data_IF_852558864478
#
_entry.id   IF_852558864478
#
_cell.length_a   1.000
_cell.length_b   1.000
_cell.length_c   1.000
_cell.angle_alpha   90.00
_cell.angle_beta   90.00
_cell.angle_gamma   90.00
#
_symmetry.space_group_name_H-M   'P 1'
#
loop_
_entity.id
_entity.type
_entity.pdbx_description
1 polymer ?
#
# COMPACT_ATOMS: atom_id res chain seq x y z
N UNK A 1 -31.32 26.89 -13.59
CA UNK A 1 -30.16 25.91 -13.27
C UNK A 1 -29.98 25.59 -11.85
N UNK A 2 -30.18 24.51 -11.64
CA UNK A 2 -30.46 24.14 -10.09
C UNK A 2 -29.21 23.25 -9.57
N UNK A 3 -28.68 24.12 -8.86
CA UNK A 3 -26.99 23.27 -7.99
C UNK A 3 -27.29 22.10 -7.66
N UNK A 4 -26.48 21.03 -7.88
CA UNK A 4 -26.01 20.02 -7.51
C UNK A 4 -25.18 19.56 -5.97
N UNK A 5 -25.69 19.71 -4.99
CA UNK A 5 -24.95 19.78 -3.52
C UNK A 5 -24.46 18.15 -3.34
N UNK A 6 -23.05 17.93 -3.60
CA UNK A 6 -22.36 16.24 -3.38
C UNK A 6 -22.15 16.63 -1.72
N UNK A 7 -22.84 16.49 -0.73
CA UNK A 7 -22.26 16.18 0.64
C UNK A 7 -22.16 14.36 0.33
N UNK A 8 -20.73 14.25 0.93
CA UNK A 8 -20.26 12.91 1.28
C UNK A 8 -20.16 12.94 2.72
N UNK A 9 -21.06 12.17 3.57
CA UNK A 9 -21.17 12.32 5.14
C UNK A 9 -20.33 10.83 5.38
N UNK A 10 -19.26 10.73 5.35
CA UNK A 10 -18.66 9.38 5.50
C UNK A 10 -18.74 9.13 7.45
N UNK A 11 -19.51 7.92 7.41
CA UNK A 11 -20.07 8.18 8.62
C UNK A 11 -20.68 6.55 8.88
N UNK A 12 -19.90 5.72 9.42
CA UNK A 12 -20.33 4.53 10.37
C UNK A 12 -20.46 2.97 9.49
N UNK A 13 -19.54 2.11 10.01
CA UNK A 13 -19.51 0.80 10.21
C UNK A 13 -20.68 -0.24 9.23
N UNK A 14 -20.92 -0.76 8.92
CA UNK A 14 -21.85 -1.88 8.59
C UNK A 14 -21.45 -3.29 8.65
N UNK A 15 -21.05 -3.92 10.39
CA UNK A 15 -21.17 -5.02 9.95
C UNK A 15 -22.11 -5.58 9.65
N UNK A 16 -22.35 -6.18 8.31
CA UNK A 16 -23.63 -7.21 7.67
C UNK A 16 -22.87 -8.64 7.41
N UNK A 17 -23.44 -9.49 7.58
CA UNK A 17 -22.79 -10.96 7.14
C UNK A 17 -23.30 -11.11 5.08
N UNK A 18 -21.84 -10.18 4.90
CA UNK A 18 -22.04 -9.60 3.48
C UNK A 18 -21.38 -11.19 2.86
N UNK A 19 -21.87 -11.50 1.62
CA UNK A 19 -21.29 -11.97 0.97
C UNK A 19 -19.81 -11.17 0.43
N UNK A 20 -18.58 -11.57 0.19
CA UNK A 20 -17.20 -11.08 0.35
C UNK A 20 -17.29 -10.57 -1.06
N UNK A 21 -17.44 -8.72 -1.28
CA UNK A 21 -18.04 -8.04 -2.03
C UNK A 21 -16.72 -7.28 -2.09
N UNK A 22 -16.06 -6.87 -2.94
CA UNK A 22 -14.80 -6.21 -3.75
C UNK A 22 -15.39 -5.00 -3.92
N UNK A 23 -15.16 -3.30 -3.74
CA UNK A 23 -14.94 -3.02 -4.94
C UNK A 23 -14.02 -1.85 -5.09
N UNK A 24 -13.19 -2.35 -6.45
CA UNK A 24 -11.93 -1.44 -7.14
C UNK A 24 -12.61 -0.60 -7.80
N UNK A 25 -12.05 0.28 -7.49
CA UNK A 25 -12.07 1.86 -7.85
C UNK A 25 -10.78 2.30 -8.96
N UNK A 26 -11.48 2.47 -10.27
CA UNK A 26 -10.22 2.28 -11.60
C UNK A 26 -10.50 4.02 -12.01
N UNK A 27 -10.37 5.16 -10.97
CA UNK A 27 -11.36 6.00 -11.49
C UNK A 27 -9.54 6.98 -12.02
N UNK A 28 -8.50 6.79 -11.00
CA UNK A 28 -7.21 7.22 -11.96
C UNK A 28 -6.95 6.89 -13.70
N UNK A 29 -7.38 5.84 -13.65
CA UNK A 29 -7.00 4.79 -15.08
C UNK A 29 -8.32 4.12 -15.56
N UNK A 30 -8.96 5.53 -16.42
CA UNK A 30 -10.06 5.37 -17.04
C UNK A 30 -10.14 4.51 -18.16
N UNK A 31 -8.58 4.60 -18.63
CA UNK A 31 -8.44 4.16 -20.13
C UNK A 31 -8.11 2.31 -19.82
N UNK A 32 -7.65 1.97 -18.79
CA UNK A 32 -7.51 0.95 -18.31
C UNK A 32 -8.79 -0.16 -17.54
N UNK A 33 -9.88 0.53 -17.77
CA UNK A 33 -11.09 -0.19 -17.13
C UNK A 33 -11.24 -1.64 -18.49
N UNK A 34 -11.47 -1.12 -19.59
CA UNK A 34 -12.21 -2.46 -19.96
C UNK A 34 -11.19 -3.57 -20.19
N UNK A 35 -10.06 -3.68 -19.91
CA UNK A 35 -8.65 -4.59 -19.71
C UNK A 35 -8.57 -5.17 -18.30
N UNK A 36 -8.72 -4.47 -17.34
CA UNK A 36 -9.22 -4.66 -16.01
C UNK A 36 -10.00 -5.61 -16.13
N UNK A 37 -10.92 -5.03 -16.31
CA UNK A 37 -12.33 -5.97 -16.19
C UNK A 37 -12.74 -7.21 -17.33
N UNK A 38 -11.67 -7.37 -17.92
CA UNK A 38 -11.31 -8.57 -18.70
C UNK A 38 -10.56 -9.77 -18.10
N UNK A 39 -9.20 -9.03 -17.82
CA UNK A 39 -8.78 -9.92 -17.02
C UNK A 39 -9.22 -10.29 -15.63
N UNK A 40 -10.02 -9.34 -14.80
CA UNK A 40 -10.79 -10.28 -13.66
C UNK A 40 -11.30 -11.11 -13.88
N UNK A 41 -12.63 -11.01 -14.97
CA UNK A 41 -13.34 -11.91 -15.69
C UNK A 41 -12.83 -13.26 -16.25
N UNK A 42 -11.37 -13.26 -16.44
CA UNK A 42 -10.85 -14.60 -16.79
C UNK A 42 -10.61 -15.61 -15.58
N UNK A 43 -9.76 -14.55 -14.46
CA UNK A 43 -9.33 -15.40 -13.40
C UNK A 43 -10.58 -15.71 -11.93
N UNK A 44 -11.23 -14.25 -12.12
CA UNK A 44 -12.75 -14.56 -11.24
C UNK A 44 -13.22 -15.73 -11.36
N UNK A 45 -13.56 -16.10 -12.90
CA UNK A 45 -14.28 -17.38 -13.27
C UNK A 45 -13.75 -18.48 -12.91
N UNK A 46 -12.72 -18.60 -13.06
CA UNK A 46 -11.48 -20.21 -11.91
C UNK A 46 -12.25 -19.64 -10.47
N UNK A 47 -12.61 -18.91 -10.03
CA UNK A 47 -12.38 -18.73 -8.29
C UNK A 47 -13.55 -19.11 -8.15
N UNK A 48 -14.68 -19.39 -8.89
CA UNK A 48 -16.81 -19.21 -8.99
C UNK A 48 -16.88 -17.97 -8.48
N UNK A 49 -16.53 -16.74 -8.72
CA UNK A 49 -16.94 -15.32 -8.13
C UNK A 49 -17.27 -14.84 -9.29
N UNK A 50 -17.76 -12.97 -9.05
CA UNK A 50 -18.99 -12.59 -10.36
C UNK A 50 -17.84 -11.19 -10.17
N UNK A 51 -18.09 -10.71 -11.67
CA UNK A 51 -17.43 -9.37 -11.81
C UNK A 51 -19.07 -8.65 -12.48
N UNK A 52 -19.11 -7.05 -11.86
CA UNK A 52 -19.91 -6.64 -12.30
C UNK A 52 -19.13 -5.30 -12.27
N UNK A 53 -19.26 -4.23 -13.22
CA UNK A 53 -19.24 -2.90 -13.74
C UNK A 53 -20.39 -1.86 -13.67
N UNK A 54 -19.95 -0.77 -12.13
CA UNK A 54 -20.58 -0.04 -12.08
C UNK A 54 -20.36 1.37 -12.29
N UNK A 55 -20.42 2.15 -13.91
CA UNK A 55 -19.15 3.38 -14.11
C UNK A 55 -18.03 2.88 -14.02
N UNK A 56 -17.16 3.55 -13.51
CA UNK A 56 -15.52 3.46 -13.20
C UNK A 56 -15.44 2.56 -12.28
N UNK A 57 -16.21 1.87 -11.38
CA UNK A 57 -15.68 0.86 -10.48
C UNK A 57 -16.23 0.05 -10.80
N UNK A 58 -15.24 -1.75 -10.14
CA UNK A 58 -15.67 -2.98 -10.20
C UNK A 58 -15.79 -3.76 -9.26
N UNK A 59 -16.98 -4.22 -9.18
CA UNK A 59 -17.81 -5.08 -7.96
C UNK A 59 -17.39 -6.76 -8.18
N UNK A 60 -16.13 -6.76 -7.40
CA UNK A 60 -15.78 -8.12 -7.44
C UNK A 60 -16.33 -9.22 -6.59
N UNK A 61 -17.47 -10.17 -6.50
CA UNK A 61 -17.98 -10.75 -5.47
C UNK A 61 -17.59 -12.28 -5.28
N UNK A 62 -17.33 -13.25 -4.27
CA UNK A 62 -16.89 -14.18 -3.55
C UNK A 62 -15.36 -14.61 -3.77
N UNK A 63 -14.30 -13.10 -3.71
CA UNK A 63 -13.72 -13.27 -3.53
C UNK A 63 -12.78 -12.57 -2.74
N UNK A 64 -11.67 -13.04 -1.67
CA UNK A 64 -11.09 -12.63 -0.62
C UNK A 64 -10.22 -11.47 -0.97
N UNK A 65 -10.32 -10.00 -0.05
CA UNK A 65 -9.82 -9.24 0.10
C UNK A 65 -8.44 -9.33 -0.48
N UNK A 66 -7.35 -10.31 -0.25
CA UNK A 66 -6.26 -10.35 -0.36
C UNK A 66 -6.04 -10.91 -2.00
N UNK A 67 -6.87 -11.68 -2.13
CA UNK A 67 -7.19 -12.16 -3.93
C UNK A 67 -7.05 -11.32 -4.82
N UNK A 68 -8.04 -10.27 -4.44
CA UNK A 68 -8.50 -9.68 -5.82
C UNK A 68 -7.18 -7.93 -6.02
N UNK A 69 -6.73 -8.14 -4.78
CA UNK A 69 -5.30 -7.26 -4.45
C UNK A 69 -4.55 -7.72 -5.23
N UNK A 70 -3.92 -9.04 -4.87
CA UNK A 70 -3.15 -9.77 -6.00
C UNK A 70 -3.16 -9.74 -7.20
N UNK A 71 -4.51 -9.97 -7.41
CA UNK A 71 -5.05 -9.96 -9.50
C UNK A 71 -4.87 -8.62 -9.83
N UNK A 72 -5.17 -7.67 -9.16
CA UNK A 72 -4.83 -6.11 -9.23
C UNK A 72 -3.29 -5.89 -9.50
N UNK A 73 -2.30 -6.17 -8.85
CA UNK A 73 -0.97 -6.26 -8.78
C UNK A 73 -0.35 -7.21 -10.15
N UNK A 74 -1.15 -8.43 -10.90
CA UNK A 74 -0.55 -9.07 -11.60
C UNK A 74 -0.98 -8.32 -12.78
N UNK A 75 -2.26 -7.46 -12.94
CA UNK A 75 -2.76 -6.84 -13.92
C UNK A 75 -2.27 -5.89 -14.44
N UNK A 76 -1.63 -5.09 -13.10
CA UNK A 76 -0.77 -3.57 -13.35
C UNK A 76 0.32 -4.51 -14.21
N UNK A 77 1.55 -5.50 -13.31
CA UNK A 77 2.53 -5.84 -13.73
C UNK A 77 2.63 -6.16 -15.39
N UNK A 78 1.19 -6.71 -15.92
CA UNK A 78 1.27 -7.25 -17.37
C UNK A 78 1.13 -6.01 -18.45
N UNK A 79 0.44 -5.09 -17.52
CA UNK A 79 0.24 -3.70 -18.63
C UNK A 79 1.67 -2.45 -18.51
N UNK A 80 2.86 -2.97 -18.02
CA UNK A 80 3.94 -2.43 -17.05
C UNK A 80 3.49 -0.74 -16.30
N UNK A 81 2.32 -1.23 -15.73
CA UNK A 81 2.12 -0.31 -14.97
C UNK A 81 2.66 -0.62 -13.16
N UNK A 82 3.91 -1.34 -13.11
CA UNK A 82 4.54 -1.73 -12.11
C UNK A 82 4.43 -0.80 -10.85
N UNK A 83 4.59 0.76 -11.30
CA UNK A 83 4.85 2.29 -10.42
C UNK A 83 3.26 2.00 -10.11
N UNK A 84 2.41 1.83 -10.00
CA UNK A 84 1.40 1.93 -9.49
C UNK A 84 1.15 0.92 -8.32
N UNK A 85 0.55 1.87 -7.28
CA UNK A 85 0.00 0.99 -6.12
C UNK A 85 -1.70 0.86 -5.88
N UNK A 86 -1.84 -0.66 -5.37
CA UNK A 86 -2.87 -0.49 -4.74
C UNK A 86 -3.36 -0.90 -3.71
N UNK A 87 -4.10 0.22 -3.06
CA UNK A 87 -4.51 0.46 -1.75
C UNK A 87 -5.93 0.20 -1.63
N UNK A 88 -5.90 -0.40 -0.62
CA UNK A 88 -7.19 -0.69 0.36
C UNK A 88 -7.83 0.66 1.31
N UNK A 89 -8.52 1.04 0.71
CA UNK A 89 -9.05 2.27 1.91
C UNK A 89 -10.63 2.03 2.02
N UNK A 90 -10.71 1.73 3.25
CA UNK A 90 -12.37 1.64 3.88
C UNK A 90 -13.27 0.60 2.92
N UNK A 91 -12.51 -0.58 2.82
CA UNK A 91 -12.73 -1.77 1.75
C UNK A 91 -13.17 -1.77 0.43
N UNK A 92 -12.08 -0.88 -0.06
CA UNK A 92 -12.21 -0.25 -1.37
C UNK A 92 -10.96 -0.66 -2.13
N UNK A 93 -10.61 -0.95 -3.08
CA UNK A 93 -9.56 -0.90 -3.97
C UNK A 93 -8.95 0.22 -4.54
N UNK A 94 -8.22 0.91 -4.34
CA UNK A 94 -7.99 2.07 -5.04
C UNK A 94 -6.94 2.06 -5.55
N UNK A 95 -6.60 2.18 -6.82
CA UNK A 95 -5.04 2.45 -7.81
C UNK A 95 -4.55 3.78 -7.78
N UNK A 96 -3.38 3.94 -7.12
CA UNK A 96 -3.12 5.15 -7.01
C UNK A 96 -1.79 4.97 -7.43
N UNK A 97 -1.16 6.23 -8.34
CA UNK A 97 0.08 6.84 -9.33
C UNK A 97 0.70 6.92 -8.46
N UNK A 98 2.09 6.36 -9.34
CA UNK A 98 3.44 6.44 -8.10
C UNK A 98 3.63 7.52 -7.06
N UNK A 99 3.73 7.48 -5.86
CA UNK A 99 3.88 8.66 -5.18
C UNK A 99 5.48 8.69 -5.45
N UNK A 100 5.92 9.81 -6.24
CA UNK A 100 7.22 10.68 -6.28
C UNK A 100 7.91 10.72 -5.10
N UNK A 101 7.76 9.48 -3.90
CA UNK A 101 9.18 9.81 -3.03
C UNK A 101 10.13 9.50 -3.33
N UNK A 102 10.92 10.34 -4.10
CA UNK A 102 12.57 10.61 -3.99
C UNK A 102 12.92 10.10 -2.64
N UNK A 103 12.77 9.08 -1.65
CA UNK A 103 13.57 8.89 -0.46
C UNK A 103 14.96 9.20 -1.29
N UNK A 104 15.75 9.74 -0.18
CA UNK A 104 17.10 9.94 -0.91
C UNK A 104 17.15 8.30 -0.50
N UNK A 105 18.02 7.67 -0.99
CA UNK A 105 18.80 6.61 -0.45
C UNK A 105 19.96 7.52 0.18
N UNK A 106 20.11 7.33 1.47
CA UNK A 106 21.09 7.12 2.26
C UNK A 106 22.53 6.39 2.05
N UNK A 107 23.37 6.96 1.13
CA UNK A 107 23.85 5.96 0.45
C UNK A 107 25.47 6.47 2.27
N UNK A 108 25.35 7.04 2.81
CA UNK A 108 25.94 7.27 4.01
C UNK A 108 26.16 5.88 5.08
N UNK A 109 26.20 4.80 4.87
CA UNK A 109 26.99 4.04 5.81
C UNK A 109 28.04 4.53 5.90
N UNK A 110 28.79 5.08 6.93
CA UNK A 110 30.07 5.31 8.00
C UNK A 110 30.38 4.10 7.64
N UNK A 111 31.59 3.85 7.42
CA UNK A 111 32.35 2.79 7.75
C UNK A 111 33.03 2.87 9.49
N UNK A 112 32.13 1.75 10.16
CA UNK A 112 32.98 2.08 11.56
C UNK A 112 34.04 1.72 11.73
N UNK A 113 35.37 2.68 12.79
CA UNK A 113 36.48 2.77 12.44
C UNK A 113 36.71 1.60 13.65
N UNK A 114 38.00 1.09 13.01
CA UNK A 114 38.41 -0.45 13.34
C UNK A 114 38.10 -1.23 14.61
N UNK A 115 39.01 0.04 15.32
CA UNK A 115 38.54 -0.33 17.05
C UNK A 115 36.91 -0.29 17.41
N UNK A 116 36.04 0.20 16.81
CA UNK A 116 34.63 -0.14 17.00
C UNK A 116 34.09 -1.44 16.55
N UNK A 117 34.78 -2.35 15.62
CA UNK A 117 34.28 -3.73 14.94
C UNK A 117 35.21 -4.70 15.67
N UNK A 118 36.38 -4.42 16.52
CA UNK A 118 37.44 -5.39 17.33
C UNK A 118 36.87 -5.57 18.63
N UNK A 119 36.89 -6.84 19.04
CA UNK A 119 36.41 -7.63 20.55
C UNK A 119 37.38 -6.86 21.17
N UNK A 120 38.69 -6.29 20.70
CA UNK A 120 39.84 -6.61 21.92
C UNK A 120 39.87 -4.27 22.21
N UNK A 121 40.34 -4.36 23.04
CA UNK A 121 40.69 -2.33 23.04
C UNK A 121 41.63 -1.94 22.46
N UNK A 122 41.95 -1.05 21.23
CA UNK A 122 42.94 -1.02 20.89
C UNK A 122 43.54 0.37 21.90
N UNK A 123 44.58 0.46 21.54
CA UNK A 123 45.89 1.66 22.67
C UNK A 123 44.93 3.07 22.14
N UNK A 124 44.73 3.69 22.77
CA UNK A 124 44.37 5.15 21.72
C UNK A 124 42.91 5.11 21.10
N UNK A 125 42.43 4.33 20.82
CA UNK A 125 40.95 4.60 20.59
C UNK A 125 39.97 4.93 21.93
N UNK A 126 39.35 6.13 21.28
CA UNK A 126 37.96 6.75 22.30
C UNK A 126 37.09 5.62 22.70
N UNK A 127 37.90 5.50 23.91
CA UNK A 127 36.92 4.03 24.74
C UNK A 127 35.10 4.41 25.06
N UNK A 128 34.53 3.68 24.65
CA UNK A 128 33.02 4.06 24.44
C UNK A 128 32.67 3.65 26.24
N UNK A 129 33.05 5.00 27.04
CA UNK A 129 32.43 5.21 28.52
C UNK A 129 30.91 4.97 28.81
N UNK A 130 30.73 3.76 29.01
CA UNK A 130 29.37 3.58 29.31
C UNK A 130 28.97 4.46 30.39
N UNK A 131 27.64 5.30 29.61
CA UNK A 131 27.31 6.30 29.79
C UNK A 131 25.63 6.27 31.07
N UNK A 132 27.26 5.95 32.10
CA UNK A 132 26.45 5.78 33.98
C UNK A 132 25.33 6.94 33.93
N UNK A 133 24.39 6.47 34.32
CA UNK A 133 22.91 7.82 34.20
C UNK A 133 23.12 8.73 35.19
N UNK A 134 23.05 10.00 34.27
CA UNK A 134 23.29 11.07 34.84
C UNK A 134 22.55 11.33 36.23
N UNK A 135 22.87 11.62 37.15
CA UNK A 135 22.67 12.12 37.98
C UNK A 135 22.64 13.48 38.26
N UNK A 136 21.64 14.34 38.06
CA UNK A 136 21.00 15.47 37.80
C UNK A 136 21.80 16.16 39.26
N UNK A 137 22.68 16.94 39.31
CA UNK A 137 22.95 17.40 40.68
C UNK A 137 22.17 18.68 40.54
N UNK A 138 20.99 18.83 41.57
CA UNK A 138 20.25 20.19 41.41
C UNK A 138 21.34 21.28 41.87
N UNK A 139 21.27 22.53 41.91
CA UNK A 139 21.68 23.78 42.22
C UNK A 139 20.75 24.60 41.86
#
# INVERSE_FOLDING_TARGET
>A
MEAINFKLKSGSKLVGKQKEQQTVDLGKLPAELGPAVDFLRKHVKDLKGRVLTKGNQIQVEGLKHKEVKLLLHKFLRHKGLDNHRVLSQSGILEIVPPHVTTHPRHDQGTTPPAGATMPYLFPGAPTPVSSGKKSRKKT
#
